data_IF_904531978600
#
_entry.id   IF_904531978600
#
_cell.length_a   1.000
_cell.length_b   1.000
_cell.length_c   1.000
_cell.angle_alpha   90.00
_cell.angle_beta   90.00
_cell.angle_gamma   90.00
#
_symmetry.space_group_name_H-M   'P 1'
#
loop_
_entity.id
_entity.type
_entity.pdbx_description
1 polymer ?
#
# COMPACT_ATOMS: atom_id res chain seq x y z
N UNK A 1 87.75 23.93 56.39
CA UNK A 1 87.61 23.35 55.16
C UNK A 1 86.41 22.01 54.98
N UNK A 2 85.18 23.11 55.21
CA UNK A 2 83.48 22.88 55.28
C UNK A 2 83.09 23.63 54.46
N UNK A 3 83.58 24.81 54.32
CA UNK A 3 82.70 26.07 53.46
C UNK A 3 82.57 25.75 51.47
N UNK A 4 84.37 25.20 51.19
CA UNK A 4 84.44 24.90 50.14
C UNK A 4 83.43 23.92 49.39
N UNK A 5 83.17 22.79 49.63
CA UNK A 5 82.52 21.71 49.71
C UNK A 5 81.15 21.90 49.17
N UNK A 6 80.14 22.83 49.87
CA UNK A 6 79.23 23.57 49.57
C UNK A 6 78.90 24.24 48.60
N UNK A 7 80.41 24.97 48.10
CA UNK A 7 79.71 25.46 46.66
C UNK A 7 80.22 25.22 45.60
N UNK A 8 80.25 23.67 45.77
CA UNK A 8 80.56 22.69 44.59
C UNK A 8 79.74 22.08 43.97
N UNK A 9 78.53 21.78 45.30
CA UNK A 9 77.50 21.28 44.94
C UNK A 9 76.27 21.94 44.46
N UNK A 10 75.95 23.12 44.72
CA UNK A 10 75.34 24.02 44.36
C UNK A 10 75.19 24.60 43.30
N UNK A 11 76.54 24.85 42.33
CA UNK A 11 76.59 24.89 40.86
C UNK A 11 76.42 23.93 40.35
N UNK A 12 76.77 22.72 40.49
CA UNK A 12 76.61 21.38 40.13
C UNK A 12 74.45 21.39 40.01
N UNK A 13 74.03 22.45 40.94
CA UNK A 13 72.54 21.93 40.62
C UNK A 13 71.90 22.99 39.93
N UNK A 14 72.50 24.20 39.99
CA UNK A 14 72.00 25.30 38.75
C UNK A 14 72.98 25.02 37.61
N UNK A 15 73.97 23.61 37.23
CA UNK A 15 73.65 23.52 35.65
C UNK A 15 73.06 22.61 35.43
N UNK A 16 72.37 22.03 36.50
CA UNK A 16 71.03 20.37 35.89
C UNK A 16 70.03 20.97 35.34
N UNK A 17 70.65 20.13 33.60
CA UNK A 17 68.95 20.17 32.68
C UNK A 17 68.62 19.34 33.01
N UNK A 18 68.32 18.95 33.88
CA UNK A 18 67.84 17.32 33.90
C UNK A 18 66.11 18.16 34.81
N UNK A 19 65.94 19.10 35.67
CA UNK A 19 64.84 19.13 35.85
C UNK A 19 63.70 20.10 34.78
N UNK A 20 64.51 20.48 33.74
CA UNK A 20 63.71 21.55 32.74
C UNK A 20 62.93 19.88 31.86
N UNK A 21 63.33 19.05 31.54
CA UNK A 21 62.66 17.54 31.14
C UNK A 21 61.41 17.56 31.67
N UNK A 22 61.55 17.15 33.42
CA UNK A 22 60.52 17.15 34.62
C UNK A 22 59.11 18.38 34.55
N UNK A 23 59.25 19.18 34.45
CA UNK A 23 58.62 20.21 34.23
C UNK A 23 57.63 19.82 32.71
N UNK A 24 58.62 20.12 31.77
CA UNK A 24 57.69 19.75 30.41
C UNK A 24 56.99 18.30 29.93
N UNK A 25 57.54 17.62 31.01
CA UNK A 25 57.38 16.21 31.35
C UNK A 25 55.50 16.13 31.72
N UNK A 26 55.29 16.94 33.37
CA UNK A 26 54.24 16.83 34.09
C UNK A 26 53.35 18.06 33.49
N UNK A 27 53.65 18.93 32.53
CA UNK A 27 52.64 19.89 31.93
C UNK A 27 52.29 18.86 30.92
N UNK A 28 52.99 17.85 29.99
CA UNK A 28 52.31 17.17 29.16
C UNK A 28 51.59 16.07 29.42
N UNK A 29 51.65 15.49 30.71
CA UNK A 29 50.84 14.61 31.57
C UNK A 29 50.09 14.80 31.98
N UNK A 30 49.45 15.98 32.10
CA UNK A 30 48.32 16.84 32.91
C UNK A 30 47.32 16.63 31.60
N UNK A 31 48.29 17.16 30.18
CA UNK A 31 47.27 17.20 29.11
C UNK A 31 46.95 16.00 28.86
N UNK A 32 47.65 14.86 28.48
CA UNK A 32 47.71 13.80 28.10
C UNK A 32 46.15 12.99 29.23
N UNK A 33 46.41 13.34 30.65
CA UNK A 33 44.92 12.86 30.95
C UNK A 33 44.13 13.55 31.33
N UNK A 34 43.62 14.85 30.56
CA UNK A 34 42.85 15.54 30.47
C UNK A 34 42.24 14.69 29.39
N UNK A 35 42.82 14.67 28.18
CA UNK A 35 42.33 14.29 26.84
C UNK A 35 41.59 12.77 26.70
N UNK A 36 42.41 11.86 27.44
CA UNK A 36 42.12 10.54 27.64
C UNK A 36 41.05 10.42 28.81
N UNK A 37 40.55 11.34 29.75
CA UNK A 37 39.66 11.10 30.98
C UNK A 37 38.06 12.09 30.12
N UNK A 38 38.70 13.43 29.30
CA UNK A 38 37.73 13.37 28.56
C UNK A 38 37.03 12.18 27.46
N UNK A 39 38.31 11.69 26.36
CA UNK A 39 37.38 10.91 25.90
C UNK A 39 36.66 9.43 26.46
N UNK A 40 36.91 9.10 27.85
CA UNK A 40 35.66 8.26 28.51
C UNK A 40 34.68 8.86 29.00
N UNK A 41 34.75 10.21 29.49
CA UNK A 41 33.36 10.92 29.35
C UNK A 41 32.22 10.71 28.22
N UNK A 42 33.27 11.06 27.24
CA UNK A 42 32.31 11.02 26.10
C UNK A 42 32.28 10.16 25.38
N UNK A 43 32.89 8.67 25.82
CA UNK A 43 32.69 7.63 25.59
C UNK A 43 31.26 7.40 26.37
N UNK A 44 31.34 7.47 28.00
CA UNK A 44 30.08 7.08 28.77
C UNK A 44 28.65 7.63 27.73
N UNK A 45 28.87 9.11 27.62
CA UNK A 45 27.96 10.01 27.11
C UNK A 45 27.42 9.41 25.73
N UNK A 46 27.97 8.85 24.57
CA UNK A 46 27.89 8.28 23.64
C UNK A 46 27.02 7.37 23.80
N UNK A 47 27.94 6.26 24.54
CA UNK A 47 26.74 4.74 24.86
C UNK A 47 25.57 5.50 25.60
N UNK A 48 25.30 6.66 26.70
CA UNK A 48 23.99 6.81 27.00
C UNK A 48 22.96 7.42 25.88
N UNK A 49 23.29 8.10 24.72
CA UNK A 49 22.79 8.12 23.86
C UNK A 49 22.22 7.35 22.76
N UNK A 50 22.93 6.27 22.18
CA UNK A 50 22.62 5.31 21.71
C UNK A 50 21.72 3.77 22.70
N UNK A 51 21.99 3.96 23.52
CA UNK A 51 20.82 3.33 24.58
C UNK A 51 19.40 4.24 24.64
N UNK A 52 19.49 5.68 24.72
CA UNK A 52 18.35 6.39 24.82
C UNK A 52 17.73 6.43 23.42
N UNK A 53 18.35 6.64 21.73
CA UNK A 53 17.80 6.13 20.86
C UNK A 53 16.92 4.74 20.78
N UNK A 54 17.73 3.47 21.35
CA UNK A 54 17.21 2.61 20.89
C UNK A 54 16.15 2.28 22.07
N UNK A 55 16.32 2.42 23.26
CA UNK A 55 15.12 2.92 23.85
C UNK A 55 13.30 3.71 23.63
N UNK A 56 14.01 4.66 22.67
CA UNK A 56 12.95 5.53 22.08
C UNK A 56 12.60 5.21 20.57
N UNK A 57 13.31 4.00 19.93
CA UNK A 57 12.56 3.35 18.56
C UNK A 57 11.61 2.56 19.49
N UNK A 58 12.12 1.94 20.17
CA UNK A 58 10.93 0.50 20.71
C UNK A 58 9.69 1.59 21.27
N UNK A 59 9.94 2.68 22.05
CA UNK A 59 8.86 3.20 22.56
C UNK A 59 8.10 3.98 21.57
N UNK A 60 8.30 4.40 20.44
CA UNK A 60 7.77 4.97 19.55
C UNK A 60 6.86 4.47 18.50
N UNK A 61 7.74 2.93 18.20
CA UNK A 61 7.03 1.47 17.71
C UNK A 61 5.83 1.29 18.44
N UNK A 62 5.83 1.20 20.38
CA UNK A 62 4.88 0.48 20.92
C UNK A 62 3.70 1.93 20.55
N UNK A 63 4.20 3.34 20.70
CA UNK A 63 2.99 4.28 20.54
C UNK A 63 2.77 4.21 19.16
N UNK A 64 3.25 3.99 18.45
CA UNK A 64 2.20 3.48 16.70
C UNK A 64 1.99 2.29 16.46
N UNK A 65 2.05 1.01 17.80
CA UNK A 65 0.95 0.21 17.54
C UNK A 65 -0.27 0.56 18.34
N UNK A 66 -0.19 1.38 19.13
CA UNK A 66 -1.35 2.02 20.13
C UNK A 66 -2.53 2.27 19.16
N UNK A 67 -1.70 3.62 18.73
CA UNK A 67 -3.01 4.37 17.39
C UNK A 67 -3.25 3.48 16.11
N UNK A 68 -2.33 2.72 15.94
CA UNK A 68 -2.76 1.48 14.71
C UNK A 68 -4.49 0.63 15.24
N UNK A 69 -4.16 0.23 16.39
CA UNK A 69 -5.48 -0.24 17.29
C UNK A 69 -6.44 0.79 17.12
N UNK A 70 -6.18 2.02 17.40
CA UNK A 70 -7.50 3.14 17.17
C UNK A 70 -7.35 3.33 18.93
N UNK A 71 -6.40 3.28 19.57
CA UNK A 71 -6.18 3.98 21.20
C UNK A 71 -6.10 5.11 21.12
N UNK A 72 -6.42 5.66 21.83
CA UNK A 72 -6.29 7.16 22.32
C UNK A 72 -5.06 7.58 23.01
N UNK A 73 -4.38 8.80 22.47
CA UNK A 73 -2.96 9.53 22.57
C UNK A 73 -2.42 9.29 23.96
N UNK A 74 -3.06 9.37 25.01
CA UNK A 74 -2.93 8.88 26.45
C UNK A 74 -2.64 7.47 26.46
N UNK A 75 -3.34 6.52 25.85
CA UNK A 75 -2.91 5.48 26.00
C UNK A 75 -1.41 5.14 25.51
N UNK A 76 -1.31 5.46 24.00
CA UNK A 76 0.13 5.46 23.45
C UNK A 76 1.26 6.11 24.38
N UNK A 77 0.62 7.25 24.62
CA UNK A 77 1.87 7.56 25.72
C UNK A 77 1.82 6.79 27.23
N UNK A 78 1.17 6.19 27.84
CA UNK A 78 1.98 5.15 28.77
C UNK A 78 1.90 3.86 28.27
N UNK A 79 1.96 3.41 27.32
CA UNK A 79 2.43 2.41 26.84
C UNK A 79 3.69 2.99 26.23
N UNK A 80 4.34 3.73 25.26
CA UNK A 80 5.69 4.25 25.46
C UNK A 80 6.52 4.42 26.17
N UNK A 81 6.18 5.15 27.42
CA UNK A 81 6.88 5.15 28.75
C UNK A 81 7.16 3.67 29.07
N UNK A 82 6.25 3.18 29.74
CA UNK A 82 6.44 1.77 29.86
C UNK A 82 7.03 1.09 29.59
N UNK A 83 7.10 0.79 27.77
CA UNK A 83 8.76 0.43 27.15
C UNK A 83 9.84 1.10 27.05
N UNK A 84 9.93 2.34 26.78
CA UNK A 84 10.57 3.26 27.56
C UNK A 84 11.41 2.80 28.20
N UNK A 85 10.99 3.10 29.82
CA UNK A 85 11.63 2.52 31.49
C UNK A 85 11.64 1.35 31.19
N UNK A 86 11.60 0.16 30.62
CA UNK A 86 11.84 -1.15 30.52
C UNK A 86 13.17 -0.95 29.82
N UNK A 87 13.20 -0.59 28.67
CA UNK A 87 14.92 -0.22 27.91
C UNK A 87 15.41 0.19 28.82
N UNK A 88 15.33 1.38 29.54
CA UNK A 88 16.06 1.97 29.95
C UNK A 88 16.80 0.77 31.37
N UNK A 89 15.51 0.13 32.09
CA UNK A 89 16.51 -0.04 33.25
C UNK A 89 16.38 0.73 34.37
N UNK A 90 17.59 0.30 35.46
CA UNK A 90 18.05 0.69 36.23
C UNK A 90 18.89 2.28 35.99
N UNK A 91 18.99 2.98 34.28
CA UNK A 91 19.52 3.99 33.95
C UNK A 91 17.93 5.22 34.07
N UNK A 92 16.83 4.51 33.94
CA UNK A 92 15.52 5.31 33.92
C UNK A 92 15.31 5.85 35.06
N UNK A 93 16.02 5.26 36.19
CA UNK A 93 16.22 6.15 38.02
C UNK A 93 17.21 7.33 38.45
N UNK A 94 18.07 6.39 38.04
CA UNK A 94 19.56 7.71 37.63
C UNK A 94 19.04 9.26 37.56
N UNK A 95 18.55 8.98 36.35
CA UNK A 95 18.18 10.40 35.14
C UNK A 95 16.91 10.84 35.09
N UNK A 96 16.60 12.09 34.98
CA UNK A 96 15.71 12.86 34.43
C UNK A 96 15.25 12.32 33.15
N UNK A 97 14.59 11.96 33.16
CA UNK A 97 14.32 11.28 30.81
C UNK A 97 12.68 12.26 30.88
N UNK A 98 12.43 13.23 30.04
CA UNK A 98 11.47 13.46 30.05
C UNK A 98 11.30 13.24 28.36
N UNK A 99 10.54 12.42 28.47
CA UNK A 99 9.41 11.76 27.05
C UNK A 99 8.46 13.18 26.23
N UNK A 100 8.40 13.60 25.02
CA UNK A 100 7.55 14.33 24.46
C UNK A 100 6.93 13.44 23.21
N UNK A 101 6.01 13.10 23.11
CA UNK A 101 4.99 12.51 22.20
C UNK A 101 4.24 13.37 21.27
N UNK A 102 4.58 13.76 20.03
CA UNK A 102 3.91 15.01 19.06
C UNK A 102 3.55 13.76 17.92
N UNK A 103 2.22 14.00 17.43
CA UNK A 103 1.65 13.28 16.27
C UNK A 103 1.34 14.69 15.60
N UNK A 104 1.90 14.33 13.99
CA UNK A 104 1.86 15.44 13.03
C UNK A 104 0.84 15.04 11.90
N UNK A 105 -0.26 14.32 11.77
CA UNK A 105 -0.72 13.87 10.63
C UNK A 105 -0.38 12.55 10.27
N UNK A 106 -0.33 11.50 11.49
CA UNK A 106 0.37 10.36 11.20
C UNK A 106 1.92 9.72 11.20
N UNK A 107 2.76 11.16 11.55
CA UNK A 107 3.49 10.89 12.51
C UNK A 107 4.11 11.17 13.53
N UNK A 108 4.99 10.13 14.48
CA UNK A 108 4.53 10.28 15.80
C UNK A 108 5.92 10.28 15.79
N UNK A 109 6.50 11.40 16.60
CA UNK A 109 7.58 11.57 17.21
C UNK A 109 7.74 12.14 18.45
N UNK A 110 9.14 11.12 18.85
CA UNK A 110 9.26 10.86 20.19
C UNK A 110 10.78 11.15 20.93
N UNK A 111 10.70 12.43 21.70
CA UNK A 111 12.19 12.65 21.96
C UNK A 111 12.39 12.42 23.64
N UNK A 112 13.60 12.45 23.96
CA UNK A 112 14.21 12.31 25.31
C UNK A 112 15.56 13.11 25.76
N UNK A 113 15.63 13.33 26.46
CA UNK A 113 16.55 14.25 26.78
C UNK A 113 17.26 13.71 28.30
N UNK A 114 18.24 13.62 28.54
CA UNK A 114 19.28 13.17 29.85
C UNK A 114 20.85 14.45 29.90
N UNK A 115 20.81 14.35 31.10
CA UNK A 115 22.77 14.54 31.34
C UNK A 115 23.17 13.43 31.83
N UNK A 116 24.55 13.41 31.38
CA UNK A 116 25.05 12.20 32.02
C UNK A 116 26.25 12.95 32.62
N UNK A 117 26.76 12.94 33.73
CA UNK A 117 27.58 13.15 35.06
C UNK A 117 28.82 12.73 34.40
N UNK A 118 29.94 13.95 34.47
CA UNK A 118 31.35 13.93 33.96
C UNK A 118 32.62 13.84 35.09
N UNK A 119 33.51 12.18 34.57
CA UNK A 119 34.28 12.27 35.88
C UNK A 119 35.30 13.32 36.27
N UNK A 120 36.12 13.21 34.54
CA UNK A 120 37.22 14.05 34.22
C UNK A 120 37.22 15.51 33.32
N UNK A 121 36.10 15.20 33.05
CA UNK A 121 35.62 16.64 32.49
C UNK A 121 35.17 17.89 33.45
N UNK A 122 34.57 17.20 34.90
CA UNK A 122 34.07 17.92 35.71
C UNK A 122 35.47 18.38 36.65
N UNK A 123 36.59 17.61 36.54
CA UNK A 123 37.40 18.45 37.44
C UNK A 123 37.87 19.95 36.29
N UNK A 124 37.73 19.98 35.20
CA UNK A 124 37.73 21.21 34.00
C UNK A 124 36.64 22.04 34.22
N UNK A 125 35.22 22.08 35.05
CA UNK A 125 34.12 22.34 35.11
C UNK A 125 33.46 22.18 34.88
N UNK A 126 33.31 20.98 33.78
CA UNK A 126 32.40 20.18 33.20
C UNK A 126 31.83 19.52 33.64
N UNK A 127 30.80 19.46 34.50
CA UNK A 127 30.02 18.52 34.76
C UNK A 127 29.09 17.50 34.72
N UNK A 128 28.10 17.64 33.94
CA UNK A 128 28.23 17.13 32.76
C UNK A 128 27.79 17.65 31.45
N UNK A 129 27.14 16.72 30.63
CA UNK A 129 26.99 16.24 28.90
C UNK A 129 25.77 16.09 29.12
N UNK A 130 24.65 17.39 28.26
CA UNK A 130 23.60 17.11 28.12
C UNK A 130 23.45 15.76 26.62
N UNK A 131 22.94 15.28 26.75
CA UNK A 131 22.54 14.24 26.02
C UNK A 131 20.52 13.93 25.21
N UNK A 132 20.78 14.26 23.80
CA UNK A 132 19.25 13.61 23.43
C UNK A 132 19.22 13.05 22.63
N UNK A 133 18.64 12.39 22.34
CA UNK A 133 17.89 11.66 20.97
C UNK A 133 16.40 11.65 20.97
N UNK A 134 16.02 11.34 19.15
CA UNK A 134 14.33 11.45 18.60
C UNK A 134 14.61 10.49 17.65
N UNK A 135 13.69 9.77 17.82
CA UNK A 135 12.65 8.81 17.02
C UNK A 135 11.68 9.17 16.39
N UNK A 136 11.25 8.92 15.18
CA UNK A 136 10.03 9.23 14.62
C UNK A 136 9.42 7.38 13.65
N UNK A 137 8.06 7.51 14.07
CA UNK A 137 7.82 6.34 13.31
C UNK A 137 5.93 6.97 12.60
N UNK A 138 6.52 6.68 11.52
CA UNK A 138 5.09 7.14 10.30
C UNK A 138 4.22 5.96 10.64
N UNK A 139 2.64 6.26 10.91
CA UNK A 139 2.17 5.50 10.48
C UNK A 139 1.46 5.09 9.51
N UNK A 140 1.68 4.00 9.11
CA UNK A 140 1.39 3.53 7.62
C UNK A 140 -0.38 3.44 7.71
N UNK A 141 -1.14 4.80 7.50
CA UNK A 141 -2.26 4.44 7.62
C UNK A 141 -2.30 4.92 5.27
N UNK A 142 -1.68 3.83 4.97
CA UNK A 142 -1.35 3.94 3.37
C UNK A 142 -3.16 3.42 3.19
N UNK A 143 -3.54 4.29 1.94
CA UNK A 143 -4.81 3.57 1.70
C UNK A 143 -4.60 2.66 0.44
N UNK A 144 -5.33 1.75 0.93
CA UNK A 144 -5.40 0.86 -0.15
C UNK A 144 -6.65 0.38 -0.63
N UNK A 145 -6.42 -0.12 -2.16
CA UNK A 145 -7.40 -0.19 -2.63
C UNK A 145 -7.31 -1.72 -3.34
N UNK A 146 -8.33 -2.80 -3.21
CA UNK A 146 -8.17 -4.14 -3.16
C UNK A 146 -9.36 -4.74 -4.49
N UNK A 147 -9.10 -5.31 -4.84
CA UNK A 147 -10.06 -5.81 -6.48
C UNK A 147 -10.44 -6.86 -6.00
N UNK A 148 -11.21 -7.53 -5.65
CA UNK A 148 -11.93 -9.18 -5.68
C UNK A 148 -12.46 -9.80 -7.20
N UNK A 149 -11.65 -10.31 -7.32
CA UNK A 149 -12.01 -10.85 -9.28
C UNK A 149 -12.48 -12.52 -8.26
N UNK A 150 -13.69 -12.88 -8.41
CA UNK A 150 -14.27 -13.99 -7.97
C UNK A 150 -14.91 -14.72 -9.33
N UNK A 151 -14.64 -16.02 -9.30
CA UNK A 151 -15.19 -16.70 -10.37
C UNK A 151 -16.16 -17.50 -9.47
N UNK A 152 -17.44 -16.97 -10.78
CA UNK A 152 -18.78 -18.31 -9.62
C UNK A 152 -19.42 -18.42 -11.26
N UNK A 153 -18.40 -19.82 -11.94
CA UNK A 153 -18.72 -20.23 -13.09
C UNK A 153 -19.41 -21.68 -12.57
N UNK A 154 -20.08 -22.49 -13.60
CA UNK A 154 -21.04 -23.89 -12.98
C UNK A 154 -19.86 -24.90 -12.25
N UNK A 155 -18.30 -24.80 -12.25
CA UNK A 155 -17.34 -25.48 -11.55
C UNK A 155 -17.64 -25.24 -10.12
N UNK A 156 -17.74 -23.92 -10.15
CA UNK A 156 -17.63 -23.73 -8.67
C UNK A 156 -18.81 -23.88 -7.70
N UNK A 157 -20.00 -24.32 -8.27
CA UNK A 157 -21.17 -24.64 -7.87
C UNK A 157 -20.59 -25.60 -6.29
N UNK A 158 -21.59 -25.39 -5.49
CA UNK A 158 -22.03 -26.23 -4.06
C UNK A 158 -21.06 -25.77 -2.98
N UNK A 159 -19.94 -25.77 -2.78
CA UNK A 159 -18.68 -26.36 -1.90
C UNK A 159 -18.11 -25.79 -1.82
N UNK A 160 -17.59 -24.72 -3.25
CA UNK A 160 -16.48 -24.10 -3.38
C UNK A 160 -17.21 -22.83 -3.58
N UNK A 161 -17.68 -22.89 -4.18
CA UNK A 161 -18.49 -21.51 -4.15
C UNK A 161 -18.37 -20.79 -2.55
N UNK A 162 -19.39 -22.07 -1.43
CA UNK A 162 -19.63 -21.47 -0.27
C UNK A 162 -18.08 -21.35 0.59
N UNK A 163 -16.86 -22.07 -0.11
CA UNK A 163 -15.82 -21.25 1.05
C UNK A 163 -15.48 -20.23 0.23
N UNK A 164 -15.53 -20.34 -1.55
CA UNK A 164 -14.53 -18.47 -1.61
C UNK A 164 -15.21 -17.29 -1.16
N UNK A 165 -17.13 -17.53 -0.92
CA UNK A 165 -18.12 -16.73 -0.09
C UNK A 165 -17.88 -16.41 1.28
N UNK A 166 -17.23 -17.20 2.19
CA UNK A 166 -16.70 -17.33 3.28
C UNK A 166 -15.16 -16.60 3.25
N UNK A 167 -14.05 -17.09 2.31
CA UNK A 167 -12.87 -16.68 2.19
C UNK A 167 -12.83 -14.82 2.30
N UNK A 168 -13.96 -14.89 1.27
CA UNK A 168 -13.93 -13.39 0.33
C UNK A 168 -14.21 -12.50 1.76
N UNK A 169 -15.83 -12.75 2.78
CA UNK A 169 -16.38 -12.35 3.85
C UNK A 169 -14.57 -11.80 4.67
N UNK A 170 -14.12 -12.90 5.22
CA UNK A 170 -13.09 -13.16 6.23
C UNK A 170 -12.06 -11.62 5.88
N UNK A 171 -11.62 -11.91 4.37
CA UNK A 171 -10.95 -10.73 4.03
C UNK A 171 -11.18 -9.35 4.20
N UNK A 172 -12.47 -8.80 4.03
CA UNK A 172 -13.05 -7.91 4.31
C UNK A 172 -13.06 -7.63 5.39
N UNK A 173 -13.62 -8.52 6.61
CA UNK A 173 -13.66 -8.29 8.32
C UNK A 173 -12.27 -8.11 8.97
N UNK A 174 -11.23 -8.48 7.94
CA UNK A 174 -9.85 -8.62 8.53
C UNK A 174 -9.54 -6.95 8.06
N UNK A 175 -9.65 -6.94 6.71
CA UNK A 175 -8.86 -5.30 5.98
C UNK A 175 -9.90 -4.20 6.58
N UNK A 176 -11.74 -4.12 6.95
CA UNK A 176 -12.05 -3.19 7.41
C UNK A 176 -12.24 -3.69 8.99
N UNK A 177 -11.50 -4.36 9.91
CA UNK A 177 -11.28 -4.39 11.48
C UNK A 177 -12.70 -4.35 11.91
N UNK A 178 -12.71 -3.67 13.53
CA UNK A 178 -13.95 -3.09 14.03
C UNK A 178 -14.50 -2.04 13.53
N UNK A 179 -14.07 -1.27 12.16
CA UNK A 179 -14.93 -0.05 11.57
C UNK A 179 -15.12 -0.61 10.80
N UNK A 180 -16.53 -0.41 10.44
CA UNK A 180 -16.83 -0.80 9.29
C UNK A 180 -16.87 0.57 8.13
N UNK A 181 -16.59 1.63 8.53
CA UNK A 181 -16.37 2.68 7.35
C UNK A 181 -14.72 3.01 7.74
N UNK A 182 -14.11 2.65 7.08
CA UNK A 182 -12.24 2.60 6.67
C UNK A 182 -11.96 3.53 5.92
N UNK A 183 -12.11 5.15 5.73
CA UNK A 183 -11.60 5.48 4.58
C UNK A 183 -10.58 5.38 3.92
N UNK A 184 -9.42 4.78 4.35
CA UNK A 184 -8.23 4.09 3.82
C UNK A 184 -8.53 2.85 3.50
N UNK A 185 -9.51 2.34 3.21
CA UNK A 185 -9.88 0.99 2.56
C UNK A 185 -10.99 1.04 1.58
N UNK A 186 -10.56 0.38 0.42
CA UNK A 186 -11.56 0.41 -0.39
C UNK A 186 -11.79 -1.01 -1.23
N UNK A 187 -12.47 -1.99 -1.61
CA UNK A 187 -12.51 -2.99 -2.14
C UNK A 187 -13.86 -2.89 -3.16
N UNK A 188 -13.44 -3.77 -4.25
CA UNK A 188 -13.74 -3.51 -5.21
C UNK A 188 -14.25 -5.03 -5.82
N UNK A 189 -15.55 -5.51 -6.05
CA UNK A 189 -15.76 -6.45 -6.48
C UNK A 189 -16.39 -7.42 -7.95
N UNK A 190 -15.24 -8.04 -8.51
CA UNK A 190 -15.98 -7.84 -9.74
C UNK A 190 -16.06 -10.13 -10.05
N UNK A 191 -17.19 -10.38 -9.82
CA UNK A 191 -18.05 -11.61 -10.21
C UNK A 191 -17.64 -11.58 -11.66
N UNK A 192 -16.90 -13.05 -11.87
CA UNK A 192 -17.15 -13.47 -13.53
C UNK A 192 -17.57 -14.53 -13.63
N UNK A 193 -18.46 -15.22 -14.62
CA UNK A 193 -18.09 -16.59 -15.49
C UNK A 193 -17.36 -16.31 -16.94
N UNK A 194 -18.60 -16.06 -17.62
CA UNK A 194 -18.35 -15.70 -19.26
C UNK A 194 -18.43 -13.91 -19.25
N UNK A 195 -18.88 -13.59 -18.30
CA UNK A 195 -19.35 -11.67 -18.48
C UNK A 195 -18.95 -11.61 -16.98
N UNK A 196 -19.20 -10.06 -16.42
CA UNK A 196 -19.45 -9.62 -15.45
C UNK A 196 -21.07 -9.14 -15.15
N UNK A 197 -21.80 -9.52 -14.48
CA UNK A 197 -22.98 -9.67 -13.93
C UNK A 197 -22.98 -8.27 -13.34
N UNK A 198 -23.45 -6.66 -13.19
CA UNK A 198 -23.79 -5.26 -12.64
C UNK A 198 -25.25 -5.61 -11.95
N UNK A 199 -26.09 -6.61 -12.59
CA UNK A 199 -27.33 -6.39 -12.12
C UNK A 199 -28.38 -5.89 -13.07
N UNK A 200 -29.31 -6.06 -13.02
CA UNK A 200 -30.65 -5.25 -13.99
C UNK A 200 -30.79 -4.04 -13.73
N UNK A 201 -31.11 -3.37 -12.47
CA UNK A 201 -31.07 -2.54 -11.78
C UNK A 201 -30.24 -1.36 -12.50
N UNK A 202 -29.38 -1.51 -12.66
CA UNK A 202 -28.06 -0.58 -13.03
C UNK A 202 -27.93 -0.27 -14.40
N UNK A 203 -29.12 -0.58 -14.93
CA UNK A 203 -29.64 -0.28 -16.54
C UNK A 203 -29.23 1.14 -17.28
N UNK A 204 -30.05 1.67 -15.93
CA UNK A 204 -29.97 3.34 -16.29
C UNK A 204 -28.73 4.21 -15.55
N UNK A 205 -27.80 3.81 -15.03
CA UNK A 205 -26.34 4.29 -13.92
C UNK A 205 -25.79 4.83 -14.86
N UNK A 206 -25.55 6.39 -14.46
CA UNK A 206 -24.83 6.69 -14.82
C UNK A 206 -23.25 6.93 -15.35
N UNK A 207 -22.83 5.44 -15.41
CA UNK A 207 -21.53 4.75 -16.14
C UNK A 207 -21.65 3.90 -17.29
N UNK A 208 -23.04 3.83 -17.95
CA UNK A 208 -23.68 2.45 -18.47
C UNK A 208 -23.99 3.71 -19.83
N UNK A 209 -23.66 3.32 -20.72
CA UNK A 209 -23.83 4.02 -21.96
C UNK A 209 -25.09 3.24 -22.48
N UNK A 210 -26.07 4.37 -22.69
CA UNK A 210 -27.25 3.98 -22.88
C UNK A 210 -28.06 4.76 -24.10
N UNK A 211 -27.05 5.60 -24.21
CA UNK A 211 -27.36 6.58 -25.47
C UNK A 211 -26.26 6.24 -26.90
N UNK A 212 -25.25 4.99 -27.02
CA UNK A 212 -24.67 4.53 -27.98
C UNK A 212 -23.29 5.73 -28.29
N UNK A 213 -22.64 6.05 -26.84
CA UNK A 213 -21.68 6.74 -27.12
C UNK A 213 -20.27 6.01 -27.12
N UNK A 214 -20.29 4.59 -26.58
CA UNK A 214 -18.49 4.39 -26.89
C UNK A 214 -18.43 3.67 -28.28
N UNK A 215 -17.60 3.73 -28.85
CA UNK A 215 -17.29 3.09 -30.56
C UNK A 215 -17.34 1.87 -30.52
N UNK A 216 -17.56 0.92 -29.34
CA UNK A 216 -17.48 -0.96 -29.46
C UNK A 216 -19.52 -0.88 -29.16
N UNK A 217 -20.25 0.27 -28.79
CA UNK A 217 -22.30 0.03 -28.71
C UNK A 217 -22.45 -0.72 -30.06
N UNK A 218 -21.77 -0.34 -31.62
CA UNK A 218 -22.89 -0.34 -32.37
C UNK A 218 -22.05 -1.48 -33.41
N UNK A 219 -21.17 -2.13 -32.73
CA UNK A 219 -20.07 -3.18 -34.09
C UNK A 219 -21.18 -4.74 -33.98
N UNK A 220 -21.94 -4.83 -33.00
CA UNK A 220 -23.14 -6.02 -33.24
C UNK A 220 -24.14 -5.66 -34.39
N UNK A 221 -24.56 -4.88 -35.14
CA UNK A 221 -25.51 -3.94 -35.45
C UNK A 221 -25.14 -3.08 -36.34
N UNK A 222 -25.77 -3.83 -37.63
CA UNK A 222 -25.72 -2.22 -39.31
C UNK A 222 -26.24 -1.30 -38.96
N UNK A 223 -27.26 -1.10 -38.00
CA UNK A 223 -27.84 0.16 -38.07
C UNK A 223 -27.51 0.54 -36.70
N UNK A 224 -28.00 2.15 -36.74
CA UNK A 224 -27.61 2.61 -35.26
C UNK A 224 -28.93 2.80 -34.27
N UNK A 225 -28.60 1.73 -33.90
CA UNK A 225 -29.69 0.85 -32.69
C UNK A 225 -29.33 0.73 -31.23
N UNK A 226 -29.31 1.34 -30.91
CA UNK A 226 -28.46 0.82 -29.50
C UNK A 226 -29.38 -0.34 -28.61
N UNK A 227 -28.17 -1.03 -27.93
CA UNK A 227 -28.32 -2.55 -27.27
C UNK A 227 -29.46 -2.44 -26.24
N UNK A 228 -29.95 -1.34 -26.03
CA UNK A 228 -30.95 -1.35 -25.09
C UNK A 228 -32.40 -0.76 -25.65
N UNK A 229 -32.35 -0.28 -26.98
CA UNK A 229 -33.20 -0.25 -27.80
C UNK A 229 -33.51 -1.80 -28.70
N UNK A 230 -32.84 -2.63 -28.67
CA UNK A 230 -33.26 -3.74 -29.04
C UNK A 230 -33.98 -4.89 -28.36
N UNK A 231 -33.15 -4.77 -26.31
CA UNK A 231 -34.16 -5.28 -25.35
C UNK A 231 -35.25 -4.64 -25.52
N UNK A 232 -35.54 -3.30 -25.97
CA UNK A 232 -37.29 -2.62 -25.95
C UNK A 232 -38.00 -3.38 -26.77
N UNK A 233 -37.10 -3.73 -28.15
CA UNK A 233 -38.03 -4.37 -29.34
C UNK A 233 -38.56 -6.05 -28.95
N UNK A 234 -37.46 -6.62 -28.01
CA UNK A 234 -37.42 -8.14 -28.21
C UNK A 234 -38.51 -8.42 -27.16
N UNK A 235 -40.03 -9.07 -27.35
CA UNK A 235 -41.00 -9.30 -26.32
C UNK A 235 -41.10 -10.19 -25.19
N UNK A 236 -40.90 -10.12 -24.31
CA UNK A 236 -40.14 -10.62 -22.84
C UNK A 236 -38.63 -10.66 -22.48
N UNK A 237 -37.94 -10.11 -23.25
CA UNK A 237 -36.61 -9.89 -22.88
C UNK A 237 -36.20 -9.00 -22.61
N UNK A 238 -35.60 -8.85 -21.08
CA UNK A 238 -34.97 -7.90 -20.41
C UNK A 238 -33.61 -8.30 -20.65
N UNK A 239 -32.48 -6.91 -20.68
CA UNK A 239 -31.14 -6.75 -20.13
C UNK A 239 -30.72 -7.29 -18.40
N UNK A 240 -30.26 -8.41 -18.48
CA UNK A 240 -30.02 -9.64 -16.94
C UNK A 240 -28.97 -8.65 -16.52
N UNK A 241 -28.16 -7.69 -16.78
CA UNK A 241 -27.42 -7.31 -16.10
C UNK A 241 -25.56 -7.25 -16.49
N UNK A 242 -25.52 -7.70 -17.38
CA UNK A 242 -24.18 -8.20 -18.32
C UNK A 242 -23.78 -6.93 -19.32
N UNK A 243 -22.35 -6.67 -19.14
CA UNK A 243 -21.52 -5.26 -19.42
C UNK A 243 -19.96 -5.96 -19.85
N UNK A 244 -20.09 -5.56 -21.26
CA UNK A 244 -18.73 -5.55 -21.64
C UNK A 244 -17.64 -4.49 -21.28
N UNK A 245 -16.22 -5.79 -21.68
CA UNK A 245 -15.20 -4.69 -21.46
C UNK A 245 -15.18 -3.62 -22.24
N UNK A 246 -14.35 -2.42 -21.01
CA UNK A 246 -14.47 -0.96 -21.75
C UNK A 246 -13.49 -1.18 -22.68
N UNK A 247 -13.30 0.00 -24.21
CA UNK A 247 -11.99 0.22 -24.85
C UNK A 247 -11.01 0.57 -24.37
N UNK A 248 -9.92 0.30 -25.27
CA UNK A 248 -8.67 0.90 -24.94
C UNK A 248 -8.25 2.65 -25.02
N UNK A 249 -7.72 2.58 -23.82
CA UNK A 249 -7.25 2.29 -22.97
C UNK A 249 -7.91 2.13 -21.45
N UNK A 250 -9.52 2.58 -21.59
CA UNK A 250 -10.24 1.97 -20.07
C UNK A 250 -10.20 0.46 -20.02
N UNK A 251 -9.96 -0.42 -20.56
CA UNK A 251 -9.62 -2.12 -20.41
C UNK A 251 -8.58 -1.94 -19.20
N UNK A 252 -7.84 -1.43 -19.23
CA UNK A 252 -6.57 -1.44 -18.22
C UNK A 252 -6.53 -0.21 -17.40
N UNK A 253 -6.88 0.80 -17.11
CA UNK A 253 -7.07 1.74 -15.85
C UNK A 253 -8.29 2.32 -15.35
N UNK A 254 -8.18 2.60 -14.12
CA UNK A 254 -9.39 2.77 -12.83
C UNK A 254 -9.42 4.36 -13.60
N UNK A 255 -10.18 4.43 -14.69
CA UNK A 255 -10.48 5.53 -15.52
C UNK A 255 -11.85 5.51 -14.90
N UNK A 256 -12.81 6.93 -14.43
CA UNK A 256 -14.12 7.03 -13.58
C UNK A 256 -14.89 7.17 -15.18
N UNK A 257 -15.87 6.39 -15.43
CA UNK A 257 -16.72 6.34 -16.56
C UNK A 257 -17.41 7.78 -16.29
N UNK A 258 -17.13 8.57 -17.77
CA UNK A 258 -17.97 10.26 -18.21
C UNK A 258 -18.58 10.13 -19.14
N UNK A 259 -19.84 10.77 -19.66
CA UNK A 259 -20.41 11.03 -21.10
C UNK A 259 -19.77 11.59 -21.81
N UNK A 260 -18.80 12.76 -21.36
CA UNK A 260 -18.06 13.17 -22.37
C UNK A 260 -16.67 12.19 -23.06
N UNK A 261 -16.60 11.40 -22.44
CA UNK A 261 -15.49 9.61 -22.99
C UNK A 261 -16.97 9.07 -23.34
N UNK A 262 -16.94 8.83 -24.36
CA UNK A 262 -17.82 7.34 -24.60
C UNK A 262 -17.77 5.91 -24.42
N UNK A 263 -15.93 6.27 -24.78
CA UNK A 263 -15.43 4.89 -24.55
C UNK A 263 -14.81 4.08 -23.07
N UNK A 264 -15.33 5.72 -22.20
CA UNK A 264 -15.17 5.36 -20.20
C UNK A 264 -16.12 4.58 -19.88
N UNK A 265 -17.41 4.51 -20.27
CA UNK A 265 -18.72 4.21 -20.21
C UNK A 265 -18.43 2.48 -20.46
N UNK A 266 -19.87 1.90 -19.73
CA UNK A 266 -19.87 0.49 -19.87
C UNK A 266 -21.22 0.08 -20.75
N UNK A 267 -20.71 -0.45 -21.89
CA UNK A 267 -21.62 -1.15 -22.71
C UNK A 267 -22.35 -2.50 -22.50
N UNK A 268 -23.55 -2.46 -22.44
CA UNK A 268 -24.93 -3.29 -22.15
C UNK A 268 -24.17 -4.59 -22.78
N UNK A 269 -23.62 -5.51 -22.06
CA UNK A 269 -23.53 -7.28 -22.98
C UNK A 269 -24.35 -7.25 -23.88
N UNK A 270 -24.51 -7.88 -25.46
CA UNK A 270 -25.10 -8.36 -26.05
C UNK A 270 -24.98 -9.83 -26.20
N UNK A 271 -25.45 -10.92 -25.00
CA UNK A 271 -25.52 -12.10 -24.81
C UNK A 271 -25.85 -12.95 -26.33
N UNK A 272 -24.54 -13.76 -27.07
CA UNK A 272 -25.09 -14.66 -27.92
C UNK A 272 -25.49 -15.80 -27.31
N UNK A 273 -26.80 -16.08 -28.53
CA UNK A 273 -27.37 -17.07 -28.70
C UNK A 273 -26.69 -18.80 -28.53
N UNK A 274 -27.19 -19.83 -27.73
CA UNK A 274 -26.73 -21.23 -27.63
C UNK A 274 -27.87 -22.23 -27.63
N UNK A 275 -27.13 -23.31 -28.15
CA UNK A 275 -28.14 -24.26 -29.62
C UNK A 275 -29.41 -25.05 -29.12
N UNK A 276 -29.84 -25.28 -29.90
CA UNK A 276 -31.12 -26.01 -30.58
C UNK A 276 -31.45 -27.59 -29.43
N UNK A 277 -30.29 -28.01 -28.87
CA UNK A 277 -29.99 -28.99 -28.97
C UNK A 277 -28.59 -29.90 -27.85
N UNK A 278 -28.65 -29.85 -26.65
CA UNK A 278 -27.38 -30.36 -26.38
C UNK A 278 -27.79 -30.05 -24.85
N UNK A 279 -27.10 -30.22 -23.74
CA UNK A 279 -27.86 -29.22 -22.09
C UNK A 279 -27.89 -28.59 -21.88
N UNK A 280 -29.11 -27.78 -21.76
CA UNK A 280 -29.23 -26.45 -20.79
C UNK A 280 -28.33 -25.83 -20.61
N UNK A 281 -28.34 -24.62 -21.25
CA UNK A 281 -27.63 -23.19 -20.60
C UNK A 281 -28.56 -22.12 -20.16
N UNK A 282 -28.65 -21.58 -19.08
CA UNK A 282 -29.52 -20.87 -18.82
C UNK A 282 -29.88 -19.15 -19.72
N UNK A 283 -29.27 -19.07 -20.88
CA UNK A 283 -29.36 -17.72 -21.55
C UNK A 283 -30.35 -18.03 -22.58
N UNK A 284 -31.27 -19.09 -22.74
CA UNK A 284 -32.30 -19.15 -23.78
C UNK A 284 -33.45 -18.13 -23.74
N UNK A 285 -33.51 -16.93 -24.46
CA UNK A 285 -34.03 -15.85 -23.86
C UNK A 285 -34.70 -15.19 -25.64
N UNK A 286 -35.08 -16.01 -26.91
CA UNK A 286 -35.73 -16.11 -28.20
C UNK A 286 -35.87 -17.40 -28.49
N UNK A 287 -36.73 -17.49 -28.56
CA UNK A 287 -37.72 -18.60 -29.84
C UNK A 287 -37.63 -18.33 -30.89
N UNK A 288 -36.68 -19.10 -31.67
CA UNK A 288 -37.05 -19.42 -33.33
C UNK A 288 -37.68 -18.98 -33.96
N UNK A 289 -38.64 -19.92 -33.41
CA UNK A 289 -40.35 -19.56 -33.99
C UNK A 289 -41.13 -18.37 -33.39
N UNK A 290 -40.49 -16.85 -33.95
CA UNK A 290 -41.35 -16.13 -33.71
C UNK A 290 -40.82 -14.79 -34.37
N UNK A 291 -39.64 -14.79 -34.63
CA UNK A 291 -39.15 -13.47 -35.32
C UNK A 291 -39.20 -14.01 -37.09
N UNK A 292 -39.61 -12.88 -37.44
CA UNK A 292 -39.76 -13.23 -38.88
C UNK A 292 -38.31 -12.79 -39.39
N UNK A 293 -37.14 -13.58 -39.65
CA UNK A 293 -36.69 -13.14 -40.82
C UNK A 293 -36.84 -13.81 -42.11
N UNK A 294 -37.24 -12.88 -42.79
CA UNK A 294 -37.88 -13.44 -44.27
C UNK A 294 -37.00 -14.36 -44.79
N UNK A 295 -37.72 -15.67 -44.89
CA UNK A 295 -37.08 -17.05 -45.65
C UNK A 295 -36.40 -17.01 -47.07
N UNK A 296 -35.73 -16.18 -47.78
CA UNK A 296 -35.45 -15.40 -49.22
C UNK A 296 -34.15 -15.33 -48.56
N UNK A 297 -32.91 -16.60 -48.14
CA UNK A 297 -31.44 -16.81 -48.86
C UNK A 297 -31.33 -18.06 -48.14
N UNK A 298 -31.45 -19.05 -48.61
CA UNK A 298 -30.98 -20.50 -48.29
C UNK A 298 -29.70 -20.27 -49.25
N UNK A 299 -28.50 -19.65 -48.52
CA UNK A 299 -27.47 -19.66 -48.57
C UNK A 299 -26.78 -21.05 -47.49
N UNK A 300 -27.02 -21.73 -47.46
CA UNK A 300 -25.91 -23.10 -48.73
C UNK A 300 -24.90 -23.25 -47.83
N UNK A 301 -24.37 -24.29 -47.09
CA UNK A 301 -23.60 -24.82 -46.11
C UNK A 301 -22.39 -25.42 -47.58
N UNK A 302 -21.61 -24.10 -47.48
CA UNK A 302 -20.06 -24.63 -48.00
C UNK A 302 -19.14 -23.77 -47.66
N UNK A 303 -18.32 -24.20 -46.63
CA UNK A 303 -17.09 -23.45 -46.77
C UNK A 303 -15.99 -24.20 -45.22
N UNK A 304 -15.48 -25.05 -44.89
CA UNK A 304 -14.41 -25.25 -44.32
C UNK A 304 -12.91 -26.22 -45.04
N UNK A 305 -12.62 -25.69 -46.28
CA UNK A 305 -11.38 -26.12 -46.38
C UNK A 305 -10.19 -24.93 -46.74
N UNK A 306 -8.99 -24.98 -45.76
CA UNK A 306 -7.99 -24.47 -45.77
C UNK A 306 -7.57 -23.51 -46.59
N UNK A 307 -6.60 -22.80 -45.97
CA UNK A 307 -5.38 -21.70 -47.13
C UNK A 307 -5.57 -20.12 -45.63
N UNK A 308 -4.47 -20.29 -45.42
CA UNK A 308 -4.19 -18.38 -45.20
C UNK A 308 -4.36 -17.55 -46.46
N UNK A 309 -4.70 -16.14 -45.66
CA UNK A 309 -3.80 -15.32 -45.59
C UNK A 309 -3.87 -13.75 -44.66
N UNK A 310 -2.72 -13.07 -44.90
CA UNK A 310 -2.15 -11.83 -44.04
C UNK A 310 -3.08 -10.44 -44.74
N UNK A 311 -3.25 -9.79 -43.91
CA UNK A 311 -3.61 -8.42 -44.47
C UNK A 311 -5.10 -8.07 -43.94
N UNK A 312 -5.45 -5.98 -43.54
CA UNK A 312 -4.61 -5.85 -42.70
C UNK A 312 -5.97 -4.91 -42.06
N UNK A 313 -5.36 -3.49 -41.38
CA UNK A 313 -5.97 -2.80 -40.84
C UNK A 313 -7.20 -1.91 -41.06
N UNK A 314 -8.42 -1.55 -40.50
CA UNK A 314 -9.36 -0.84 -41.53
C UNK A 314 -10.29 -0.91 -40.69
N UNK A 315 -11.02 -0.28 -40.79
CA UNK A 315 -12.13 0.44 -40.46
C UNK A 315 -13.64 -0.24 -40.63
N UNK A 316 -13.41 -1.44 -40.88
CA UNK A 316 -15.23 -2.15 -41.52
C UNK A 316 -15.55 -2.90 -40.28
N UNK A 317 -17.15 -2.51 -40.45
CA UNK A 317 -17.68 -3.41 -39.47
C UNK A 317 -17.90 -4.94 -39.98
N UNK A 318 -17.49 -5.19 -38.72
CA UNK A 318 -17.45 -7.12 -38.83
C UNK A 318 -18.49 -7.68 -39.26
N UNK A 319 -18.19 -8.44 -40.50
CA UNK A 319 -18.95 -9.65 -41.05
C UNK A 319 -19.38 -10.24 -39.96
N UNK A 320 -20.73 -10.78 -40.60
CA UNK A 320 -21.65 -11.71 -39.15
C UNK A 320 -20.67 -13.14 -38.54
N UNK A 321 -19.71 -13.30 -39.34
CA UNK A 321 -18.64 -14.35 -39.67
C UNK A 321 -17.69 -14.42 -38.32
N UNK A 322 -17.17 -12.46 -38.67
CA UNK A 322 -16.07 -11.95 -37.55
C UNK A 322 -16.64 -11.78 -36.40
N UNK A 323 -18.19 -11.07 -36.41
CA UNK A 323 -18.56 -11.41 -34.77
C UNK A 323 -18.95 -12.27 -34.38
N UNK A 324 -19.48 -13.82 -35.13
CA UNK A 324 -19.34 -14.82 -34.53
C UNK A 324 -18.54 -15.83 -33.83
N UNK A 325 -16.96 -15.06 -34.27
CA UNK A 325 -15.56 -15.33 -33.88
C UNK A 325 -15.28 -14.73 -32.77
N UNK A 326 -15.47 -13.48 -32.99
CA UNK A 326 -15.59 -12.86 -31.39
C UNK A 326 -16.07 -12.89 -30.59
N UNK A 327 -17.43 -13.19 -30.28
CA UNK A 327 -17.80 -14.01 -29.49
C UNK A 327 -17.64 -15.36 -29.07
N UNK A 328 -17.19 -15.17 -28.24
CA UNK A 328 -15.88 -16.42 -27.32
C UNK A 328 -17.33 -17.55 -27.38
N UNK A 329 -16.78 -18.49 -27.90
CA UNK A 329 -17.49 -20.15 -27.59
C UNK A 329 -16.77 -20.21 -26.06
N UNK A 330 -17.32 -20.88 -25.37
CA UNK A 330 -17.35 -21.51 -24.84
C UNK A 330 -17.93 -23.00 -24.81
#
# INVERSE_FOLDING_TARGET
MLCDFAAGQSRRFVDDRRGSVLLLFSLSLVAILAFTGGAIDFGNAHRMRSKLQNALDAAALAAGREFDRGGSKTAAQEVALRVFQANMGANARSQSITLNIADSGGVITASAQTSVETFFLGILGMEALPVGATSQVTLAGGKMEVVLVLDNSGSMGGARLRALKRAAKQLTQTLFGANPKHDAVRIGVVPFAASVNVGPANANASWMDTAGRSSIHFENFDRPVTRFDLYRQLRGVRWEGCVEVRPSPHDVTDSTPTVSDGDSLFVPMFAPDEPDRGRSYSNNYLSDDGGTCSRNKRRGRRARRGGGRRGGGGNGRLTEEQAQERTCKY
#
